data_IF_698925990378
#
_entry.id   IF_698925990378
#
_cell.length_a   1.000
_cell.length_b   1.000
_cell.length_c   1.000
_cell.angle_alpha   90.00
_cell.angle_beta   90.00
_cell.angle_gamma   90.00
#
_symmetry.space_group_name_H-M   'P 1'
#
loop_
_entity.id
_entity.type
_entity.pdbx_description
1 polymer ?
#
# COMPACT_ATOMS: atom_id res chain seq x y z
N UNK A 1 -0.75 -15.41 -24.50
CA UNK A 1 -1.83 -15.77 -23.77
C UNK A 1 -3.43 -14.77 -24.32
N UNK A 2 -4.15 -15.95 -24.70
CA UNK A 2 -5.38 -15.26 -24.90
C UNK A 2 -6.76 -15.21 -24.22
N UNK A 3 -7.03 -14.60 -23.84
CA UNK A 3 -8.68 -14.27 -23.19
C UNK A 3 -8.91 -13.43 -22.06
N UNK A 4 -7.64 -12.95 -21.12
CA UNK A 4 -8.21 -12.38 -20.31
C UNK A 4 -8.39 -10.55 -20.42
N UNK A 5 -9.63 -10.20 -19.52
CA UNK A 5 -10.45 -9.03 -20.12
C UNK A 5 -9.03 -8.08 -19.93
N UNK A 6 -9.39 -7.24 -20.18
CA UNK A 6 -7.97 -5.99 -20.48
C UNK A 6 -8.05 -5.22 -19.57
N UNK A 7 -9.72 -5.14 -18.80
CA UNK A 7 -9.67 -3.89 -18.18
C UNK A 7 -9.04 -4.86 -16.71
N UNK A 8 -9.26 -5.93 -16.48
CA UNK A 8 -8.60 -6.81 -14.95
C UNK A 8 -6.82 -6.42 -15.02
N UNK A 9 -6.21 -5.87 -16.35
CA UNK A 9 -5.19 -5.98 -16.82
C UNK A 9 -4.56 -5.10 -16.13
N UNK A 10 -5.34 -3.99 -16.79
CA UNK A 10 -5.62 -2.64 -16.81
C UNK A 10 -5.16 -1.88 -15.32
N UNK A 11 -6.03 -2.45 -14.69
CA UNK A 11 -6.24 -2.34 -13.08
C UNK A 11 -5.22 -2.86 -12.18
N UNK A 12 -4.46 -3.59 -12.76
CA UNK A 12 -3.32 -3.76 -12.08
C UNK A 12 -1.80 -2.58 -12.39
N UNK A 13 -2.29 -1.85 -12.73
CA UNK A 13 -1.62 -1.04 -13.28
C UNK A 13 -1.48 0.64 -12.60
N UNK A 14 -1.10 1.04 -11.64
CA UNK A 14 -0.75 2.30 -10.66
C UNK A 14 0.12 3.42 -11.35
N UNK A 15 -0.57 4.78 -12.18
CA UNK A 15 0.48 5.01 -12.36
C UNK A 15 0.64 6.26 -12.41
N UNK A 16 1.86 7.13 -10.83
CA UNK A 16 1.41 8.35 -10.63
C UNK A 16 2.57 9.23 -11.46
N UNK A 17 1.97 9.95 -12.36
CA UNK A 17 2.46 10.92 -13.20
C UNK A 17 3.03 12.15 -12.18
N UNK A 18 4.70 12.59 -12.48
CA UNK A 18 5.12 13.90 -12.24
C UNK A 18 4.37 14.84 -12.09
N UNK A 19 4.88 15.84 -11.30
CA UNK A 19 4.04 17.30 -11.03
C UNK A 19 5.18 18.73 -11.10
N UNK A 20 4.81 19.53 -11.70
CA UNK A 20 5.50 20.77 -11.52
C UNK A 20 5.51 21.28 -10.09
N UNK A 21 4.80 21.26 -9.64
CA UNK A 21 4.35 21.41 -7.94
C UNK A 21 5.15 20.43 -6.97
N UNK A 22 5.32 19.40 -7.68
CA UNK A 22 5.92 18.58 -6.65
C UNK A 22 6.91 17.28 -6.82
N UNK A 23 7.06 16.23 -6.90
CA UNK A 23 7.72 15.26 -7.21
C UNK A 23 7.97 15.45 -9.00
N UNK A 24 9.03 15.92 -9.41
CA UNK A 24 9.20 15.54 -10.89
C UNK A 24 9.77 14.45 -11.78
N UNK A 25 9.39 13.25 -10.36
CA UNK A 25 9.34 11.77 -10.97
C UNK A 25 8.04 11.12 -11.16
N UNK A 26 8.36 10.47 -12.55
CA UNK A 26 6.68 9.46 -12.85
C UNK A 26 6.89 8.29 -12.42
N UNK A 27 6.38 7.40 -11.69
CA UNK A 27 6.53 5.91 -11.47
C UNK A 27 5.12 5.59 -11.70
N UNK A 28 5.40 3.93 -12.52
CA UNK A 28 4.61 2.90 -12.88
C UNK A 28 4.71 2.01 -11.75
N UNK A 29 3.90 1.63 -10.89
CA UNK A 29 3.41 -0.02 -10.18
C UNK A 29 2.53 -0.77 -11.01
N UNK A 30 3.02 -1.93 -11.35
CA UNK A 30 2.48 -2.83 -11.88
C UNK A 30 2.19 -4.15 -10.54
N UNK A 31 1.29 -4.52 -10.42
CA UNK A 31 0.98 -5.58 -9.44
C UNK A 31 1.07 -7.18 -10.02
N UNK A 32 2.25 -7.56 -10.42
CA UNK A 32 2.07 -9.05 -11.14
C UNK A 32 1.69 -10.26 -10.53
N UNK A 33 1.10 -10.09 -9.89
CA UNK A 33 0.66 -10.95 -8.92
C UNK A 33 -0.20 -12.07 -9.77
N UNK A 34 -0.48 -13.43 -9.70
CA UNK A 34 -1.02 -14.35 -10.55
C UNK A 34 -2.67 -14.11 -10.51
N UNK A 35 -3.53 -13.98 -11.34
CA UNK A 35 -4.83 -13.33 -11.07
C UNK A 35 -5.78 -14.51 -10.63
N UNK A 36 -6.72 -14.47 -9.52
CA UNK A 36 -7.57 -15.42 -9.12
C UNK A 36 -8.55 -15.60 -9.84
N UNK A 37 -8.61 -17.15 -10.54
CA UNK A 37 -10.08 -17.09 -10.83
C UNK A 37 -11.38 -16.31 -10.98
N UNK A 38 -11.50 -16.11 -9.59
CA UNK A 38 -13.02 -15.68 -9.27
C UNK A 38 -12.99 -14.14 -9.84
N UNK A 39 -11.52 -13.72 -9.98
CA UNK A 39 -11.93 -12.02 -10.53
C UNK A 39 -12.19 -12.25 -12.55
N UNK A 40 -12.72 -13.50 -13.10
CA UNK A 40 -12.88 -13.62 -14.44
C UNK A 40 -14.48 -13.33 -14.47
N UNK A 41 -15.16 -12.88 -13.47
CA UNK A 41 -16.68 -12.85 -13.62
C UNK A 41 -17.80 -12.90 -12.55
N UNK A 42 -18.62 -13.59 -12.65
CA UNK A 42 -19.71 -13.90 -12.23
C UNK A 42 -19.79 -15.71 -12.21
N UNK A 43 -19.61 -16.51 -11.02
CA UNK A 43 -19.69 -17.57 -11.00
C UNK A 43 -20.61 -18.61 -10.77
N UNK A 44 -20.76 -19.54 -11.34
CA UNK A 44 -22.27 -20.76 -11.57
C UNK A 44 -21.38 -22.05 -11.77
N UNK A 45 -22.11 -22.91 -11.28
CA UNK A 45 -21.81 -24.60 -11.55
C UNK A 45 -22.86 -24.34 -13.00
N UNK A 46 -22.47 -25.19 -14.02
CA UNK A 46 -22.89 -26.00 -14.93
C UNK A 46 -22.90 -27.65 -14.87
N UNK A 47 -24.13 -27.77 -14.28
CA UNK A 47 -24.02 -29.48 -14.21
C UNK A 47 -24.42 -30.19 -15.57
N UNK A 48 -23.41 -31.32 -15.23
CA UNK A 48 -23.83 -32.12 -16.25
C UNK A 48 -25.13 -32.92 -16.08
N UNK A 49 -25.44 -33.06 -16.85
CA UNK A 49 -26.78 -33.91 -17.42
C UNK A 49 -26.97 -35.17 -18.68
N UNK A 50 -27.24 -36.19 -18.33
CA UNK A 50 -27.19 -37.41 -19.29
C UNK A 50 -28.98 -38.07 -19.03
N UNK A 51 -29.73 -37.62 -19.87
CA UNK A 51 -30.61 -38.64 -20.36
C UNK A 51 -31.97 -38.04 -18.90
N UNK A 52 -31.57 -36.73 -18.46
CA UNK A 52 -32.56 -36.29 -17.63
C UNK A 52 -31.91 -36.03 -16.11
N UNK A 53 -31.53 -37.26 -15.90
CA UNK A 53 -30.77 -37.35 -14.26
C UNK A 53 -29.04 -36.61 -14.46
N UNK A 54 -29.23 -35.89 -12.97
CA UNK A 54 -28.19 -35.63 -12.72
C UNK A 54 -26.41 -36.48 -12.51
N UNK A 55 -25.70 -35.70 -13.42
CA UNK A 55 -24.45 -36.81 -13.03
C UNK A 55 -23.67 -35.69 -12.47
N UNK A 56 -23.25 -35.95 -11.12
CA UNK A 56 -22.04 -35.54 -10.13
C UNK A 56 -20.67 -35.09 -10.93
N UNK A 57 -20.45 -36.57 -11.37
CA UNK A 57 -19.01 -35.96 -12.08
C UNK A 57 -19.36 -35.67 -13.91
N UNK A 58 -18.26 -34.41 -14.12
CA UNK A 58 -18.37 -34.24 -15.35
C UNK A 58 -19.64 -32.52 -14.81
N UNK A 59 -19.32 -31.85 -14.09
CA UNK A 59 -19.95 -30.97 -13.59
C UNK A 59 -18.71 -29.79 -13.44
N UNK A 60 -19.09 -28.37 -14.08
CA UNK A 60 -17.93 -27.56 -14.52
C UNK A 60 -18.32 -26.36 -13.82
N UNK A 61 -17.42 -25.87 -12.84
CA UNK A 61 -17.45 -24.53 -12.32
C UNK A 61 -17.01 -23.13 -13.41
N UNK A 62 -18.26 -22.60 -13.92
CA UNK A 62 -18.47 -21.48 -15.37
C UNK A 62 -17.89 -20.37 -14.22
N UNK A 63 -16.88 -19.16 -14.67
CA UNK A 63 -16.59 -18.37 -14.09
C UNK A 63 -16.52 -16.94 -15.11
N UNK A 64 -17.64 -16.06 -15.39
CA UNK A 64 -17.61 -15.08 -16.73
C UNK A 64 -17.56 -16.51 -17.71
N UNK A 65 -16.76 -16.22 -18.37
CA UNK A 65 -16.59 -17.14 -20.05
C UNK A 65 -15.31 -18.23 -19.88
N UNK A 66 -14.92 -18.42 -18.75
CA UNK A 66 -13.91 -19.83 -18.39
C UNK A 66 -14.66 -20.82 -17.74
N UNK A 67 -14.07 -21.83 -17.83
CA UNK A 67 -14.89 -23.35 -17.30
C UNK A 67 -13.53 -24.22 -16.96
N UNK A 68 -13.82 -23.91 -15.33
CA UNK A 68 -12.74 -25.05 -14.47
C UNK A 68 -13.71 -25.98 -14.07
N UNK A 69 -12.86 -27.16 -14.67
CA UNK A 69 -13.51 -28.87 -14.01
C UNK A 69 -12.67 -29.10 -12.46
N UNK A 70 -13.24 -29.65 -11.68
CA UNK A 70 -12.94 -30.19 -10.87
C UNK A 70 -12.79 -29.01 -9.78
N UNK A 71 -13.29 -27.66 -9.73
CA UNK A 71 -13.31 -26.68 -9.23
C UNK A 71 -14.38 -26.04 -8.91
N UNK A 72 -14.32 -25.37 -7.06
CA UNK A 72 -15.57 -25.04 -6.52
C UNK A 72 -15.43 -23.61 -5.31
N UNK A 73 -16.73 -23.02 -5.40
CA UNK A 73 -16.32 -21.75 -4.81
C UNK A 73 -16.08 -21.86 -2.85
N UNK A 74 -15.34 -21.45 -2.60
CA UNK A 74 -15.44 -21.57 -1.20
C UNK A 74 -15.19 -20.48 -0.28
N UNK A 75 -15.86 -19.43 0.53
CA UNK A 75 -14.99 -18.68 1.57
C UNK A 75 -13.64 -18.93 2.39
N UNK A 76 -13.06 -18.44 2.35
CA UNK A 76 -11.45 -18.46 3.30
C UNK A 76 -11.75 -18.09 4.60
N UNK A 77 -11.09 -18.23 5.82
CA UNK A 77 -11.42 -17.88 6.79
C UNK A 77 -10.90 -15.85 6.86
N UNK A 78 -10.24 -16.00 5.82
CA UNK A 78 -10.28 -13.99 5.63
C UNK A 78 -11.23 -13.50 5.30
N UNK A 79 -12.38 -13.85 5.24
CA UNK A 79 -14.10 -13.86 4.36
C UNK A 79 -13.83 -13.41 3.17
N UNK A 80 -12.78 -13.98 2.20
CA UNK A 80 -12.47 -13.74 0.74
C UNK A 80 -13.14 -15.17 0.18
N UNK A 81 -13.88 -14.75 -0.89
CA UNK A 81 -14.40 -15.73 -1.97
C UNK A 81 -13.57 -16.75 -3.33
N UNK A 82 -13.11 -17.97 -3.18
CA UNK A 82 -11.94 -17.88 -3.66
C UNK A 82 -12.53 -19.36 -4.52
N UNK A 83 -12.57 -19.35 -6.07
CA UNK A 83 -12.77 -20.15 -6.79
C UNK A 83 -11.39 -21.32 -6.67
N UNK A 84 -11.76 -22.36 -5.66
CA UNK A 84 -10.56 -23.55 -5.19
C UNK A 84 -10.53 -24.96 -6.01
N UNK A 85 -9.63 -25.23 -6.08
CA UNK A 85 -9.07 -26.77 -6.64
C UNK A 85 -8.85 -28.05 -6.11
N UNK A 86 -8.93 -28.89 -5.95
CA UNK A 86 -8.21 -30.06 -5.28
C UNK A 86 -7.12 -30.42 -6.38
N UNK A 87 -5.84 -30.59 -5.68
CA UNK A 87 -4.81 -30.59 -6.61
C UNK A 87 -4.06 -32.33 -6.07
N UNK A 88 -4.06 -33.43 -6.99
CA UNK A 88 -3.42 -34.60 -6.86
C UNK A 88 -1.89 -34.86 -6.64
N UNK A 89 -1.62 -35.92 -5.55
CA UNK A 89 -0.06 -35.96 -5.82
C UNK A 89 0.79 -35.48 -4.72
N UNK A 90 -0.05 -33.61 -3.59
CA UNK A 90 0.61 -33.42 -2.13
C UNK A 90 -0.22 -34.32 -1.09
N UNK A 91 0.48 -34.45 -0.02
CA UNK A 91 0.62 -35.36 0.80
C UNK A 91 -1.41 -36.27 1.31
N UNK A 92 -2.44 -35.37 1.16
CA UNK A 92 -3.62 -36.24 0.30
C UNK A 92 -4.60 -35.22 -0.09
N UNK A 93 -4.62 -34.49 -1.35
CA UNK A 93 -5.38 -33.50 -1.79
C UNK A 93 -5.34 -32.59 -0.98
N UNK A 94 -4.63 -31.46 -1.31
CA UNK A 94 -4.74 -30.21 -0.62
C UNK A 94 -5.49 -29.18 -1.15
N UNK A 95 -6.67 -28.55 -1.11
CA UNK A 95 -7.06 -27.73 -1.75
C UNK A 95 -6.43 -26.36 -2.22
N UNK A 96 -6.16 -25.67 -2.89
CA UNK A 96 -5.57 -24.90 -3.87
C UNK A 96 -6.45 -23.84 -4.68
N UNK A 97 -6.12 -22.21 -4.28
CA UNK A 97 -6.99 -21.49 -5.41
C UNK A 97 -6.57 -21.30 -6.92
N UNK A 98 -7.42 -21.66 -7.24
CA UNK A 98 -7.19 -21.53 -9.17
C UNK A 98 -6.94 -20.06 -9.04
N UNK A 99 -5.23 -19.95 -9.25
CA UNK A 99 -4.58 -18.95 -10.11
C UNK A 99 -4.58 -18.72 -11.87
N UNK A 100 -4.28 -17.37 -12.26
CA UNK A 100 -4.51 -17.83 -13.60
C UNK A 100 -2.98 -17.07 -13.70
N UNK A 101 -1.54 -17.64 -14.11
CA UNK A 101 -0.54 -17.38 -14.35
C UNK A 101 -0.37 -15.71 -14.86
N UNK A 102 0.35 -15.12 -14.34
CA UNK A 102 0.16 -13.31 -14.79
C UNK A 102 1.46 -13.19 -14.64
N UNK A 103 2.67 -13.52 -13.62
CA UNK A 103 3.78 -12.66 -13.35
C UNK A 103 4.41 -12.67 -14.63
N UNK A 104 5.01 -13.99 -14.98
CA UNK A 104 6.16 -14.05 -16.02
C UNK A 104 5.46 -12.89 -17.16
N UNK A 105 4.74 -13.17 -17.71
CA UNK A 105 4.06 -12.36 -18.92
C UNK A 105 4.27 -11.00 -18.55
N UNK A 106 3.62 -10.49 -17.49
CA UNK A 106 3.30 -9.15 -16.71
C UNK A 106 4.49 -8.25 -16.25
N UNK A 107 5.48 -9.25 -16.02
CA UNK A 107 7.41 -8.90 -15.92
C UNK A 107 7.98 -8.76 -17.26
N UNK A 108 8.04 -9.90 -17.76
CA UNK A 108 8.16 -9.35 -19.36
C UNK A 108 8.12 -8.48 -20.23
N UNK A 109 7.12 -8.40 -20.38
CA UNK A 109 6.13 -6.89 -20.87
C UNK A 109 6.31 -5.71 -20.26
N UNK A 110 6.60 -5.24 -19.15
CA UNK A 110 7.19 -4.39 -18.40
C UNK A 110 8.74 -4.10 -18.99
N UNK A 111 9.38 -5.22 -18.72
CA UNK A 111 10.74 -5.14 -18.96
C UNK A 111 10.94 -4.52 -20.51
N UNK A 112 10.26 -5.47 -21.32
CA UNK A 112 10.57 -4.91 -22.88
C UNK A 112 9.87 -3.81 -23.10
N UNK A 113 8.79 -2.91 -22.57
CA UNK A 113 8.25 -1.96 -21.89
C UNK A 113 9.19 -1.00 -21.84
N UNK A 114 9.86 -1.19 -20.49
CA UNK A 114 11.30 0.02 -19.81
C UNK A 114 12.47 0.30 -20.92
N UNK A 115 12.74 -1.00 -21.40
CA UNK A 115 13.98 -0.83 -21.80
C UNK A 115 13.64 -0.23 -23.69
N UNK A 116 12.83 -0.40 -24.10
CA UNK A 116 11.84 0.39 -25.32
C UNK A 116 11.88 2.25 -25.00
N UNK A 117 11.35 2.20 -23.73
CA UNK A 117 11.46 4.10 -23.58
C UNK A 117 12.66 4.24 -23.21
N UNK A 118 13.64 3.52 -22.56
CA UNK A 118 14.79 3.99 -22.28
C UNK A 118 15.91 3.75 -23.77
N UNK A 119 15.47 3.25 -24.68
CA UNK A 119 16.21 2.99 -26.03
C UNK A 119 15.52 4.40 -26.80
N UNK A 120 14.36 4.99 -26.43
CA UNK A 120 13.69 5.89 -27.16
C UNK A 120 14.18 6.97 -26.58
N UNK A 121 14.70 7.37 -25.73
CA UNK A 121 15.10 8.63 -25.11
C UNK A 121 16.64 8.87 -24.81
N UNK A 122 17.26 9.86 -25.03
CA UNK A 122 18.57 10.01 -25.08
C UNK A 122 19.00 9.62 -23.63
N UNK A 123 19.82 8.71 -23.57
CA UNK A 123 20.46 8.04 -22.18
C UNK A 123 21.17 8.92 -21.25
N UNK A 124 21.88 10.61 -22.13
CA UNK A 124 22.59 11.45 -21.47
C UNK A 124 22.45 12.59 -19.98
N UNK A 125 21.09 12.12 -19.92
CA UNK A 125 20.49 13.78 -19.05
C UNK A 125 19.61 13.15 -18.23
N UNK A 126 19.14 12.01 -17.36
CA UNK A 126 18.25 11.36 -16.83
C UNK A 126 18.63 10.36 -16.15
N UNK A 127 18.76 10.79 -14.61
CA UNK A 127 19.66 9.82 -13.61
C UNK A 127 18.48 8.70 -13.16
N UNK A 128 18.35 7.61 -14.20
CA UNK A 128 17.52 6.42 -14.09
C UNK A 128 17.49 5.65 -12.37
N UNK A 129 17.19 6.15 -11.45
CA UNK A 129 17.29 5.14 -10.18
C UNK A 129 16.56 4.36 -9.99
N UNK A 130 16.71 3.30 -10.94
CA UNK A 130 16.09 1.67 -10.73
C UNK A 130 15.70 1.18 -9.62
N UNK A 131 15.31 1.34 -8.54
CA UNK A 131 14.93 0.80 -7.22
C UNK A 131 14.44 -0.88 -7.57
N UNK A 132 15.22 -1.89 -8.08
CA UNK A 132 14.69 -2.95 -7.95
C UNK A 132 14.71 -3.40 -6.39
N UNK A 133 13.95 -3.26 -5.65
CA UNK A 133 13.61 -3.72 -4.19
C UNK A 133 13.63 -5.76 -4.55
N UNK A 134 14.74 -6.48 -4.12
CA UNK A 134 14.54 -7.38 -4.05
C UNK A 134 14.30 -7.34 -3.13
N UNK A 135 13.61 -8.60 -2.33
CA UNK A 135 12.99 -9.08 -0.97
C UNK A 135 14.10 -9.71 -0.20
N UNK A 136 15.21 -9.10 0.10
CA UNK A 136 15.82 -9.72 1.24
C UNK A 136 15.00 -9.76 2.76
N UNK A 137 14.69 -11.16 3.10
CA UNK A 137 14.15 -11.62 4.47
C UNK A 137 14.56 -10.52 5.72
N UNK A 138 14.49 -9.59 5.91
CA UNK A 138 14.01 -9.07 7.60
C UNK A 138 13.27 -9.61 7.53
N UNK A 139 12.73 -10.07 9.35
CA UNK A 139 11.61 -10.19 9.59
C UNK A 139 10.67 -9.19 9.99
N UNK A 140 9.42 -9.93 9.91
CA UNK A 140 8.41 -8.61 9.13
C UNK A 140 7.76 -7.29 9.71
N UNK A 141 8.34 -6.68 9.71
CA UNK A 141 8.33 -5.33 10.49
C UNK A 141 6.89 -4.80 9.91
N UNK A 142 5.67 -4.63 10.51
CA UNK A 142 4.74 -4.41 9.95
C UNK A 142 4.32 -3.25 9.15
N UNK A 143 3.68 -2.77 7.79
CA UNK A 143 3.90 -2.17 7.06
C UNK A 143 3.88 -0.40 7.43
N UNK A 144 2.93 -0.64 8.66
CA UNK A 144 2.93 0.85 9.72
C UNK A 144 4.03 1.30 10.20
N UNK A 145 4.80 0.48 11.20
CA UNK A 145 6.11 0.30 11.34
C UNK A 145 7.05 1.19 10.79
N UNK A 146 7.12 0.29 9.49
CA UNK A 146 7.92 0.83 8.42
C UNK A 146 7.96 2.67 7.55
N UNK A 147 6.70 2.98 7.86
CA UNK A 147 6.02 4.13 7.13
C UNK A 147 6.58 5.23 8.03
N UNK A 148 6.46 4.97 9.79
CA UNK A 148 6.99 5.81 10.61
C UNK A 148 7.63 5.94 11.03
N UNK A 149 8.57 4.59 10.92
CA UNK A 149 10.29 4.89 11.28
C UNK A 149 10.82 5.61 9.87
N UNK A 150 10.24 5.68 8.83
CA UNK A 150 10.61 6.28 7.98
C UNK A 150 10.83 7.55 7.89
N UNK A 151 9.52 7.94 8.30
CA UNK A 151 8.99 9.56 8.79
C UNK A 151 9.94 10.23 9.88
N UNK A 152 10.06 9.66 10.89
CA UNK A 152 10.81 9.50 12.09
C UNK A 152 12.08 9.91 12.08
N UNK A 153 12.88 8.72 10.63
CA UNK A 153 14.24 9.12 10.10
C UNK A 153 14.37 10.28 9.92
N UNK A 154 13.62 11.02 8.75
CA UNK A 154 13.80 11.89 8.02
C UNK A 154 13.60 13.11 8.82
N UNK A 155 12.37 12.92 10.05
CA UNK A 155 12.69 14.59 11.16
C UNK A 155 13.74 14.29 11.72
N UNK A 156 14.52 13.22 12.46
CA UNK A 156 15.44 13.44 12.87
C UNK A 156 16.96 14.13 12.40
N UNK A 157 17.36 13.59 10.74
CA UNK A 157 17.55 14.51 10.42
C UNK A 157 17.83 16.04 10.18
N UNK A 158 16.40 16.11 10.21
CA UNK A 158 16.23 17.72 9.86
C UNK A 158 16.19 18.55 11.62
N UNK A 159 15.92 17.75 12.26
CA UNK A 159 16.33 18.54 13.79
C UNK A 159 17.65 18.01 14.55
N UNK A 160 17.91 17.06 14.69
CA UNK A 160 18.77 16.83 15.06
C UNK A 160 18.56 16.21 16.48
N UNK A 161 19.44 16.71 17.87
CA UNK A 161 19.24 16.41 18.81
C UNK A 161 18.33 17.32 19.26
N UNK A 162 17.68 18.21 18.46
CA UNK A 162 16.87 19.54 18.96
C UNK A 162 15.34 19.26 20.11
N UNK A 163 14.71 18.13 19.47
CA UNK A 163 13.76 17.59 20.15
C UNK A 163 13.65 16.26 20.29
N UNK A 164 12.57 15.63 21.35
CA UNK A 164 12.38 14.12 21.96
C UNK A 164 11.11 13.25 20.68
N UNK A 165 11.61 12.31 20.58
CA UNK A 165 11.20 11.77 19.00
C UNK A 165 10.09 10.49 19.60
N UNK A 166 8.95 10.36 19.22
CA UNK A 166 7.70 9.58 19.59
C UNK A 166 7.26 8.94 18.21
N UNK A 167 7.56 7.49 18.27
CA UNK A 167 6.70 6.54 17.59
C UNK A 167 5.14 5.85 18.00
N UNK A 168 4.37 6.89 17.52
CA UNK A 168 3.44 6.77 18.01
C UNK A 168 2.32 8.32 19.17
N UNK A 169 0.87 8.62 19.06
CA UNK A 169 0.74 9.65 19.76
C UNK A 169 0.81 9.48 21.71
N UNK A 170 1.91 10.00 22.11
CA UNK A 170 2.00 9.64 23.57
C UNK A 170 0.70 9.96 24.68
N UNK A 171 0.60 9.48 25.13
CA UNK A 171 -0.75 9.69 26.41
C UNK A 171 -0.31 10.82 27.35
N UNK A 172 1.12 10.97 27.88
CA UNK A 172 1.50 11.96 28.38
C UNK A 172 2.87 12.14 27.85
N UNK A 173 3.49 13.58 28.03
CA UNK A 173 4.77 13.86 27.47
C UNK A 173 5.03 15.40 28.79
N UNK A 174 6.81 14.76 29.22
CA UNK A 174 6.92 15.90 30.35
C UNK A 174 7.32 17.16 29.58
N UNK A 175 7.15 18.01 30.96
CA UNK A 175 7.48 19.15 30.63
C UNK A 175 9.52 19.25 30.46
N UNK A 176 9.88 18.42 30.63
CA UNK A 176 11.47 18.15 30.14
C UNK A 176 11.99 17.44 28.73
N UNK A 177 10.80 16.98 28.37
CA UNK A 177 10.78 16.07 26.84
C UNK A 177 10.64 17.50 25.46
N UNK A 178 10.31 18.29 26.06
CA UNK A 178 9.64 19.27 25.11
C UNK A 178 11.06 19.82 24.62
N UNK A 179 11.20 20.43 23.96
CA UNK A 179 10.26 20.35 22.32
C UNK A 179 10.22 18.91 22.03
N UNK A 180 9.38 18.28 21.17
CA UNK A 180 8.85 17.02 20.99
C UNK A 180 8.09 16.83 19.85
N UNK A 181 8.64 15.83 18.90
CA UNK A 181 7.97 15.90 18.05
C UNK A 181 7.35 13.80 17.92
N UNK A 182 5.98 14.02 17.86
CA UNK A 182 5.32 12.23 16.83
C UNK A 182 4.68 12.25 16.29
N UNK A 183 5.37 10.83 15.74
CA UNK A 183 4.66 10.48 14.48
C UNK A 183 3.30 9.47 14.77
N UNK A 184 2.05 9.30 14.19
CA UNK A 184 1.33 8.25 14.21
C UNK A 184 0.36 7.45 13.17
N UNK A 185 -0.10 6.61 12.80
CA UNK A 185 -1.29 6.16 12.04
C UNK A 185 -2.54 6.54 13.10
N UNK A 186 -3.48 6.63 12.08
CA UNK A 186 -5.00 5.87 12.63
C UNK A 186 -6.07 5.81 11.42
N UNK A 187 -7.28 5.30 11.63
CA UNK A 187 -8.00 5.02 10.74
C UNK A 187 -7.98 4.18 9.90
N UNK A 188 -6.38 3.25 10.27
CA UNK A 188 -6.35 2.15 9.16
C UNK A 188 -7.52 0.87 8.79
N UNK A 189 -7.74 1.45 7.64
CA UNK A 189 -8.87 0.87 7.15
C UNK A 189 -8.61 -0.05 5.85
N UNK A 190 -9.07 -1.49 5.36
CA UNK A 190 -8.44 -2.27 4.07
C UNK A 190 -10.05 -1.69 3.20
N UNK A 191 -9.45 -1.03 1.97
CA UNK A 191 -10.39 -0.52 0.87
C UNK A 191 -10.89 -1.56 -0.04
N UNK A 192 -9.98 -2.69 -0.18
CA UNK A 192 -10.50 -3.97 -0.90
C UNK A 192 -10.69 -3.41 -2.41
N UNK A 193 -10.28 -2.31 -3.02
CA UNK A 193 -10.39 -2.42 -4.36
C UNK A 193 -9.38 -3.36 -5.29
N UNK A 194 -8.86 -4.08 -4.48
CA UNK A 194 -8.48 -5.57 -5.60
C UNK A 194 -8.72 -6.64 -4.70
N UNK A 195 -8.53 -7.84 -5.13
CA UNK A 195 -8.08 -8.74 -4.52
C UNK A 195 -6.68 -9.31 -5.01
N UNK A 196 -6.18 -10.07 -4.22
CA UNK A 196 -4.75 -10.38 -4.86
C UNK A 196 -3.83 -8.84 -4.60
N UNK A 197 -3.92 -8.50 -3.71
CA UNK A 197 -3.75 -6.72 -3.44
C UNK A 197 -3.86 -6.46 -1.97
N UNK A 198 -3.82 -6.18 -0.88
CA UNK A 198 -3.78 -6.01 0.47
C UNK A 198 -3.90 -4.26 0.69
N UNK A 199 -5.17 -3.83 -0.05
CA UNK A 199 -5.09 -2.68 -0.13
C UNK A 199 -5.37 -1.62 1.19
N UNK A 200 -4.77 -0.63 1.72
CA UNK A 200 -4.73 0.00 2.80
C UNK A 200 -5.34 1.53 2.54
N UNK A 201 -5.68 2.25 3.66
CA UNK A 201 -6.25 3.58 3.94
C UNK A 201 -5.69 3.86 4.99
N UNK A 202 -5.13 4.88 5.52
CA UNK A 202 -4.69 5.12 7.00
C UNK A 202 -4.67 6.98 6.82
N UNK A 203 -4.88 7.72 7.58
CA UNK A 203 -4.01 9.06 7.95
C UNK A 203 -2.78 9.12 9.24
N UNK A 204 -1.81 9.73 8.50
CA UNK A 204 -0.56 9.49 8.89
C UNK A 204 -0.60 11.50 9.58
N UNK A 205 -0.28 11.20 10.53
CA UNK A 205 -0.30 12.38 11.65
C UNK A 205 1.36 12.56 11.56
N UNK A 206 1.84 14.23 11.96
CA UNK A 206 2.78 14.33 12.46
C UNK A 206 2.70 15.65 13.26
N UNK A 207 2.90 15.44 14.10
CA UNK A 207 3.21 16.65 15.61
C UNK A 207 4.14 17.56 16.62
N UNK A 208 4.24 18.29 16.14
CA UNK A 208 5.19 18.90 17.60
C UNK A 208 4.22 19.42 18.31
N UNK A 209 5.01 19.03 19.91
CA UNK A 209 4.55 19.51 21.00
C UNK A 209 5.58 20.22 21.81
N UNK A 210 4.91 22.04 22.12
CA UNK A 210 5.71 22.97 22.67
C UNK A 210 5.10 23.00 24.51
N UNK A 211 6.03 23.73 25.05
CA UNK A 211 5.22 23.79 26.80
C UNK A 211 4.01 24.96 26.51
N UNK A 212 3.30 24.27 27.48
CA UNK A 212 1.82 25.02 27.17
C UNK A 212 1.62 26.42 27.30
N UNK A 213 2.69 27.24 27.80
CA UNK A 213 2.95 28.50 28.08
C UNK A 213 2.96 29.50 26.35
N UNK A 214 3.64 28.64 26.05
CA UNK A 214 4.16 29.05 24.48
C UNK A 214 3.10 29.88 23.42
N UNK A 215 2.87 30.62 22.77
CA UNK A 215 2.23 31.22 21.69
C UNK A 215 1.99 30.57 20.73
N UNK A 216 1.32 30.54 19.88
CA UNK A 216 1.03 29.61 18.40
C UNK A 216 1.61 29.78 17.71
N UNK A 217 2.75 31.36 17.31
CA UNK A 217 3.76 31.04 16.34
C UNK A 217 4.86 30.80 16.73
N UNK A 218 4.73 29.79 17.70
CA UNK A 218 6.60 29.21 18.20
C UNK A 218 6.03 27.89 17.58
N UNK A 219 4.84 27.37 18.02
CA UNK A 219 4.51 26.23 16.66
C UNK A 219 4.72 26.41 15.42
N UNK A 220 4.30 27.32 14.89
CA UNK A 220 3.95 28.10 13.29
C UNK A 220 5.63 27.85 13.09
N UNK A 221 6.16 28.76 13.77
CA UNK A 221 8.21 28.60 13.23
C UNK A 221 8.54 26.79 13.35
N UNK A 222 8.40 25.97 14.50
CA UNK A 222 8.73 24.72 14.25
C UNK A 222 8.06 24.17 13.00
N UNK A 223 6.84 24.17 12.78
CA UNK A 223 6.08 23.76 11.61
C UNK A 223 6.77 24.11 10.19
N UNK A 224 6.96 25.28 10.10
CA UNK A 224 7.42 25.98 8.58
C UNK A 224 9.31 25.80 8.81
N UNK A 225 10.12 25.64 9.55
CA UNK A 225 11.44 25.45 9.59
C UNK A 225 12.01 24.27 9.74
N UNK A 226 11.06 23.30 10.54
CA UNK A 226 11.81 21.78 10.72
C UNK A 226 10.68 20.87 9.82
N UNK A 227 8.99 21.14 9.91
CA UNK A 227 8.65 20.09 9.77
C UNK A 227 7.82 20.01 8.20
N UNK A 228 7.35 21.15 7.28
CA UNK A 228 7.27 20.98 6.25
C UNK A 228 8.37 20.59 5.44
N UNK A 229 9.88 21.41 5.58
CA UNK A 229 10.89 20.76 5.08
C UNK A 229 11.24 19.77 4.96
N UNK A 230 11.15 18.57 6.16
CA UNK A 230 11.58 16.95 6.29
C UNK A 230 10.20 16.24 5.43
N UNK A 231 9.22 16.93 4.95
CA UNK A 231 8.17 16.43 4.82
C UNK A 231 7.87 16.48 3.09
N UNK A 232 8.64 17.76 2.52
CA UNK A 232 9.03 17.85 1.23
C UNK A 232 9.29 17.02 0.29
N UNK A 233 10.87 16.55 0.53
CA UNK A 233 10.50 14.72 -0.05
C UNK A 233 11.28 13.95 1.30
N UNK A 234 10.78 13.18 0.96
CA UNK A 234 10.85 11.68 1.71
C UNK A 234 10.91 10.55 0.65
N UNK A 235 12.63 10.76 -0.32
CA UNK A 235 12.35 9.37 -0.92
C UNK A 235 12.40 8.21 -0.53
N UNK A 236 12.72 7.75 0.76
CA UNK A 236 12.59 6.01 1.39
C UNK A 236 10.61 5.80 1.56
N UNK A 237 9.52 7.27 1.71
CA UNK A 237 8.42 6.56 1.88
C UNK A 237 8.03 6.52 0.69
N UNK A 238 8.26 6.68 -0.41
CA UNK A 238 7.62 6.08 -1.76
C UNK A 238 7.72 4.92 -1.89
N UNK A 239 8.76 3.96 -0.95
CA UNK A 239 8.49 2.57 -1.77
C UNK A 239 7.48 1.98 -0.81
N UNK A 240 6.89 2.42 0.37
CA UNK A 240 6.26 2.38 1.22
C UNK A 240 4.38 2.60 0.81
N UNK A 241 4.38 3.87 -0.02
CA UNK A 241 3.04 4.37 0.11
C UNK A 241 2.71 4.90 -1.72
N UNK A 242 1.75 4.79 -2.04
CA UNK A 242 0.93 4.76 -2.87
C UNK A 242 0.51 6.04 -3.32
N UNK A 243 -0.13 6.76 -2.47
CA UNK A 243 -0.38 8.24 -2.05
C UNK A 243 0.10 8.53 -1.29
N UNK A 244 0.43 10.25 -0.69
CA UNK A 244 0.33 11.12 0.48
C UNK A 244 -0.50 12.17 -0.14
N UNK A 245 -1.76 12.70 0.59
CA UNK A 245 -2.60 13.63 0.48
C UNK A 245 -2.93 15.00 1.78
N UNK A 246 -2.13 16.40 1.48
CA UNK A 246 -2.59 16.91 2.99
C UNK A 246 -4.08 16.80 2.92
N UNK A 247 -4.52 16.44 4.23
CA UNK A 247 -5.86 16.74 4.78
C UNK A 247 -5.90 17.79 5.62
N UNK A 248 -5.10 18.06 6.53
CA UNK A 248 -5.25 19.59 7.35
C UNK A 248 -4.70 19.71 8.58
N UNK A 249 -4.85 20.85 9.38
CA UNK A 249 -3.68 21.46 10.16
C UNK A 249 -4.41 22.12 11.28
N UNK A 250 -4.33 21.46 12.58
CA UNK A 250 -4.89 21.49 13.70
C UNK A 250 -3.73 22.17 14.60
N UNK A 251 -4.25 23.17 15.52
CA UNK A 251 -3.81 23.21 16.97
C UNK A 251 -4.36 22.57 18.37
N UNK A 252 -4.19 21.75 19.10
CA UNK A 252 -4.51 21.00 20.50
C UNK A 252 -3.61 21.61 21.86
N UNK A 253 -4.22 21.85 22.58
CA UNK A 253 -3.31 22.50 23.90
C UNK A 253 -3.86 20.87 25.11
N UNK A 254 -2.98 20.90 25.99
CA UNK A 254 -3.73 19.98 26.88
C UNK A 254 -4.75 20.69 27.70
N UNK A 255 -5.53 20.29 28.02
CA UNK A 255 -6.79 20.43 28.84
C UNK A 255 -7.07 19.65 30.36
N UNK A 256 -5.87 18.96 30.31
CA UNK A 256 -5.99 17.94 31.99
C UNK A 256 -4.98 19.44 32.60
N UNK A 257 -3.62 18.67 32.26
CA UNK A 257 -2.67 18.71 32.63
C UNK A 257 -1.86 20.41 32.70
N UNK A 258 -2.29 21.20 31.17
CA UNK A 258 -1.85 22.17 30.77
C UNK A 258 0.15 21.84 30.45
N UNK A 259 0.67 21.34 30.76
CA UNK A 259 1.76 21.12 30.36
C UNK A 259 2.52 21.08 28.81
N UNK A 260 1.71 21.29 28.01
CA UNK A 260 2.06 21.13 26.17
C UNK A 260 1.07 22.06 25.13
N UNK A 261 1.13 22.67 24.17
CA UNK A 261 0.46 23.17 23.16
C UNK A 261 1.11 21.89 22.31
N UNK A 262 0.05 21.47 21.22
CA UNK A 262 0.46 20.53 19.68
C UNK A 262 -0.01 21.39 18.56
N UNK A 263 1.11 21.52 17.80
CA UNK A 263 0.76 21.94 16.59
C UNK A 263 0.43 20.31 15.66
N UNK A 264 -0.34 20.37 14.61
CA UNK A 264 -0.62 18.83 14.01
C UNK A 264 -0.40 19.49 12.35
N UNK A 265 -0.24 18.26 12.02
CA UNK A 265 -0.36 18.26 10.24
C UNK A 265 -0.81 17.11 9.87
N UNK A 266 -1.82 16.19 9.06
CA UNK A 266 -2.58 14.98 8.85
C UNK A 266 -2.06 15.03 7.34
N UNK A 267 -2.18 13.83 7.28
CA UNK A 267 -2.57 13.26 5.80
C UNK A 267 -3.10 11.64 5.56
N UNK A 268 -3.80 11.72 4.34
CA UNK A 268 -4.12 10.72 3.45
C UNK A 268 -3.22 9.79 3.17
N UNK A 269 -2.66 8.98 3.53
CA UNK A 269 -2.09 7.78 3.10
C UNK A 269 -2.94 7.02 2.27
N UNK A 270 -2.18 6.00 1.37
CA UNK A 270 -2.93 4.94 1.13
C UNK A 270 -2.06 4.08 0.37
N UNK A 271 -1.55 2.94 1.01
CA UNK A 271 -0.60 1.76 0.56
C UNK A 271 -1.35 0.33 0.72
N UNK A 272 -0.11 -0.40 -0.23
CA UNK A 272 -0.73 -1.88 -0.39
C UNK A 272 0.67 -2.57 0.61
N UNK A 273 0.05 -3.53 1.61
CA UNK A 273 1.01 -4.41 2.48
C UNK A 273 1.11 -5.17 1.10
#
# INVERSE_FOLDING_TARGET
MKGIPLKLVRQRVRVFKASPSGKMTARIRVNRGNLPAIKLGTARVRLARRGGKLQYRGSVLKVGKYLFRDAFIQQLANGRWHVMRRIDGKNRYPIDVVKIPLSGPLTQAFEDARDHIIAGGNAETAGVCTETTTEVMADPMNRHTQIRQVVLARLREQCGDSATFFDGLPAFVDAQELPAVAVWLSDAQYTGKMTDEDDWQAVLHIAVFIRAQAPDSELDMWMESTIFPALNDVPALSGLIDTLIPLGFNYQRDNEMATWAMAEITYQITYTN
#
